data_IF_033146417890
#
_entry.id   IF_033146417890
#
_cell.length_a   1.000
_cell.length_b   1.000
_cell.length_c   1.000
_cell.angle_alpha   90.00
_cell.angle_beta   90.00
_cell.angle_gamma   90.00
#
_symmetry.space_group_name_H-M   'P 1'
#
loop_
_entity.id
_entity.type
_entity.pdbx_description
1 polymer ?
#
# COMPACT_ATOMS: atom_id res chain seq x y z
N UNK A 1 -8.43 17.08 1.61
CA UNK A 1 -7.72 16.95 3.45
C UNK A 1 -6.48 17.71 3.06
N UNK A 2 -6.44 18.63 4.24
CA UNK A 2 -5.24 18.87 4.78
C UNK A 2 -4.35 18.71 5.51
N UNK A 3 -3.37 19.20 5.60
CA UNK A 3 -1.60 18.73 6.29
C UNK A 3 -1.57 19.72 7.55
N UNK A 4 -1.78 19.18 8.95
CA UNK A 4 -1.58 20.09 9.69
C UNK A 4 -0.14 20.18 9.78
N UNK A 5 0.40 21.43 10.12
CA UNK A 5 1.98 21.87 10.64
C UNK A 5 1.86 22.09 11.91
N UNK A 6 2.77 21.65 12.76
CA UNK A 6 2.87 22.26 14.14
C UNK A 6 4.04 23.22 14.40
N UNK A 7 3.78 24.03 15.41
CA UNK A 7 4.21 25.18 15.79
C UNK A 7 5.88 24.38 15.98
N UNK A 8 6.49 25.31 15.95
CA UNK A 8 8.43 25.28 16.09
C UNK A 8 9.00 25.12 17.18
N UNK A 9 7.78 24.40 18.86
CA UNK A 9 8.62 24.50 19.79
C UNK A 9 9.30 23.50 20.12
N UNK A 10 10.20 22.97 19.22
CA UNK A 10 10.96 21.55 19.32
C UNK A 10 11.44 21.69 17.86
N UNK A 11 12.75 20.73 18.00
CA UNK A 11 13.61 20.51 17.08
C UNK A 11 12.87 19.24 15.90
N UNK A 12 12.25 18.58 16.70
CA UNK A 12 11.44 17.59 16.71
C UNK A 12 10.02 18.05 15.66
N UNK A 13 9.55 19.31 16.29
CA UNK A 13 8.42 19.54 15.64
C UNK A 13 8.40 20.69 14.95
N UNK A 14 9.65 21.30 15.01
CA UNK A 14 10.06 22.27 13.37
C UNK A 14 9.15 21.87 12.45
N UNK A 15 9.80 20.43 11.30
CA UNK A 15 9.33 19.86 10.59
C UNK A 15 8.23 18.94 10.14
N UNK A 16 7.72 18.92 11.35
CA UNK A 16 6.56 17.72 12.03
C UNK A 16 5.24 17.95 11.16
N UNK A 17 4.17 17.48 10.52
CA UNK A 17 3.26 17.34 9.98
C UNK A 17 2.40 16.14 10.25
N UNK A 18 0.91 16.12 10.15
CA UNK A 18 0.30 15.20 10.06
C UNK A 18 -0.78 15.42 9.40
N UNK A 19 -1.80 14.20 8.88
CA UNK A 19 -2.95 14.73 8.74
C UNK A 19 -4.07 15.40 9.52
N UNK A 20 -5.31 15.84 8.65
CA UNK A 20 -5.77 16.83 9.62
C UNK A 20 -6.82 15.56 10.05
N UNK A 21 -7.03 14.69 9.47
CA UNK A 21 -8.19 13.05 9.65
C UNK A 21 -9.43 14.09 9.42
N UNK A 22 -10.35 15.03 8.04
CA UNK A 22 -11.09 15.90 7.88
C UNK A 22 -12.47 14.44 7.12
N UNK A 23 -11.57 13.59 6.63
CA UNK A 23 -12.36 12.57 6.00
C UNK A 23 -12.81 11.45 6.94
N UNK A 24 -12.38 11.57 7.84
CA UNK A 24 -12.76 10.30 9.03
C UNK A 24 -13.86 10.64 9.48
N UNK A 25 -14.90 9.92 9.94
CA UNK A 25 -15.90 10.41 10.35
C UNK A 25 -16.52 9.49 11.79
N UNK A 26 -15.75 8.26 11.89
CA UNK A 26 -15.29 7.40 13.47
C UNK A 26 -13.77 7.27 13.47
N UNK A 27 -13.85 7.38 15.06
CA UNK A 27 -12.58 6.44 15.24
C UNK A 27 -12.72 5.09 15.95
N UNK A 28 -14.15 4.94 16.10
CA UNK A 28 -14.48 3.23 16.30
C UNK A 28 -14.51 2.32 15.32
N UNK A 29 -13.80 1.32 15.39
CA UNK A 29 -14.19 0.50 14.05
C UNK A 29 -14.89 -0.71 14.66
N UNK A 30 -15.53 -1.63 13.73
CA UNK A 30 -16.25 -2.56 13.97
C UNK A 30 -15.86 -3.79 14.18
N UNK A 31 -16.09 -3.97 15.87
CA UNK A 31 -15.85 -5.46 16.03
C UNK A 31 -15.23 -6.87 15.37
N UNK A 32 -16.46 -7.07 14.89
CA UNK A 32 -16.65 -8.55 14.16
C UNK A 32 -15.58 -8.48 12.74
N UNK A 33 -15.02 -7.16 12.63
CA UNK A 33 -14.16 -7.27 11.71
C UNK A 33 -12.81 -6.50 11.84
N UNK A 34 -12.25 -7.13 13.11
CA UNK A 34 -11.34 -7.00 13.87
C UNK A 34 -9.99 -8.37 14.34
N UNK A 35 -8.89 -8.61 13.71
CA UNK A 35 -8.13 -9.44 14.73
C UNK A 35 -6.67 -9.24 14.95
N UNK A 36 -6.45 -9.89 15.48
CA UNK A 36 -5.51 -9.82 16.52
C UNK A 36 -4.17 -9.64 15.61
N UNK A 37 -2.86 -8.83 15.34
CA UNK A 37 -1.98 -8.78 14.92
C UNK A 37 -0.40 -9.19 15.50
N UNK A 38 -0.37 -10.70 15.36
CA UNK A 38 0.50 -11.38 15.71
C UNK A 38 2.19 -10.40 15.09
N UNK A 39 3.09 -9.85 16.02
CA UNK A 39 3.98 -9.13 15.92
C UNK A 39 5.51 -10.07 15.57
N UNK A 40 6.16 -10.53 14.91
CA UNK A 40 6.95 -11.14 14.57
C UNK A 40 8.59 -10.68 14.50
N UNK A 41 8.48 -8.82 14.57
CA UNK A 41 9.48 -8.73 14.59
C UNK A 41 10.24 -8.71 13.87
N UNK A 42 9.96 -9.00 12.15
CA UNK A 42 11.12 -9.15 10.94
C UNK A 42 11.80 -10.79 11.72
N UNK A 43 11.33 -11.65 12.28
CA UNK A 43 11.45 -12.86 11.96
C UNK A 43 10.51 -13.78 11.59
N UNK A 44 11.07 -14.96 10.73
CA UNK A 44 10.68 -15.92 9.88
C UNK A 44 9.91 -16.83 10.68
N UNK A 45 9.74 -18.19 10.03
CA UNK A 45 8.54 -19.45 10.94
C UNK A 45 9.90 -20.07 12.00
N UNK A 46 11.18 -20.09 11.80
CA UNK A 46 12.41 -20.55 12.38
C UNK A 46 12.76 -19.19 13.40
N UNK A 47 12.41 -18.45 13.48
CA UNK A 47 13.20 -17.39 14.69
C UNK A 47 13.87 -16.72 14.09
N UNK A 48 14.68 -16.76 12.95
CA UNK A 48 15.46 -16.33 12.45
C UNK A 48 15.05 -14.75 11.95
N UNK A 49 16.08 -13.56 12.30
CA UNK A 49 15.52 -12.34 11.46
C UNK A 49 15.75 -12.27 10.25
N UNK A 50 14.75 -12.45 9.23
CA UNK A 50 15.37 -12.08 7.71
C UNK A 50 14.91 -11.06 7.53
N UNK A 51 13.91 -9.78 7.88
CA UNK A 51 13.76 -8.19 7.92
C UNK A 51 14.37 -7.72 9.10
N UNK A 52 15.27 -7.03 8.87
CA UNK A 52 16.08 -6.12 10.24
C UNK A 52 15.01 -5.03 10.53
N UNK A 53 15.35 -4.23 11.55
CA UNK A 53 14.64 -2.45 11.73
C UNK A 53 13.38 -3.06 11.62
N UNK A 54 12.56 -3.78 12.11
CA UNK A 54 11.60 -4.21 12.78
C UNK A 54 11.03 -4.41 14.28
N UNK A 55 9.81 -3.79 14.62
CA UNK A 55 9.59 -4.62 15.97
C UNK A 55 8.93 -3.02 17.08
N UNK A 56 8.45 -3.27 18.14
CA UNK A 56 8.04 -2.26 19.26
C UNK A 56 7.24 -1.75 18.19
N UNK A 57 6.50 -0.50 18.19
CA UNK A 57 5.43 -0.03 17.50
C UNK A 57 4.40 0.52 18.19
N UNK A 58 2.87 1.08 18.25
CA UNK A 58 1.89 1.61 19.08
C UNK A 58 0.96 -0.10 18.80
N UNK A 59 0.08 -0.42 19.66
CA UNK A 59 -0.63 -1.97 19.76
C UNK A 59 -1.35 -1.44 18.69
N UNK A 60 -1.79 -2.73 18.01
CA UNK A 60 -3.03 -2.39 16.80
C UNK A 60 -3.54 -3.84 16.10
N UNK A 61 -4.66 -3.52 15.71
CA UNK A 61 -5.55 -4.31 15.61
C UNK A 61 -5.52 -4.34 14.04
N UNK A 62 -6.11 -5.75 13.24
CA UNK A 62 -6.01 -5.65 11.39
C UNK A 62 -7.64 -5.46 11.02
N UNK A 63 -7.81 -4.57 10.41
CA UNK A 63 -9.22 -5.34 10.08
C UNK A 63 -9.17 -5.42 8.44
N UNK A 64 -10.50 -5.84 8.38
CA UNK A 64 -10.57 -7.42 7.61
C UNK A 64 -11.67 -6.59 5.92
N UNK A 65 -10.22 -6.49 5.07
CA UNK A 65 -10.51 -5.87 4.20
C UNK A 65 -10.99 -6.64 2.84
N UNK A 66 -12.19 -6.52 2.36
CA UNK A 66 -12.67 -6.89 1.10
C UNK A 66 -11.91 -6.52 0.10
N UNK A 67 -11.07 -7.70 -0.18
CA UNK A 67 -10.20 -7.37 -1.50
C UNK A 67 -10.52 -8.21 -2.80
N UNK A 68 -11.64 -8.67 -2.68
CA UNK A 68 -12.09 -9.61 -3.64
C UNK A 68 -13.87 -9.15 -4.43
N UNK A 69 -14.16 -8.28 -3.88
CA UNK A 69 -15.32 -7.89 -3.64
C UNK A 69 -16.43 -8.97 -4.32
N UNK A 70 -16.82 -10.03 -3.71
CA UNK A 70 -17.43 -10.97 -4.98
C UNK A 70 -18.97 -10.90 -4.59
N UNK A 71 -19.57 -9.90 -3.86
CA UNK A 71 -20.62 -9.74 -3.63
C UNK A 71 -21.51 -9.52 -4.87
N UNK A 72 -21.77 -9.84 -5.80
CA UNK A 72 -22.33 -9.38 -7.06
C UNK A 72 -23.61 -9.15 -7.02
N UNK A 73 -24.61 -8.00 -7.83
CA UNK A 73 -25.49 -7.43 -7.64
C UNK A 73 -26.55 -7.31 -6.35
N UNK A 74 -25.68 -7.36 -5.28
CA UNK A 74 -25.95 -6.86 -3.33
C UNK A 74 -25.69 -5.41 -3.11
N UNK A 75 -26.47 -4.24 -3.27
CA UNK A 75 -25.98 -3.12 -2.88
C UNK A 75 -25.50 -2.91 -1.49
N UNK A 76 -24.64 -2.14 -1.53
CA UNK A 76 -23.82 -2.06 -0.02
C UNK A 76 -24.08 -0.25 0.23
N UNK A 77 -24.43 0.54 1.79
CA UNK A 77 -24.65 1.17 1.56
C UNK A 77 -23.31 1.88 2.73
N UNK A 78 -22.76 2.93 2.20
CA UNK A 78 -21.03 3.28 2.59
C UNK A 78 -21.64 3.85 3.88
N UNK A 79 -21.37 3.52 5.55
CA UNK A 79 -21.56 3.58 6.64
C UNK A 79 -20.60 5.05 7.30
N UNK A 80 -19.51 4.42 6.70
CA UNK A 80 -18.55 5.15 7.74
C UNK A 80 -16.93 5.09 6.93
N UNK A 81 -16.44 6.31 7.13
CA UNK A 81 -14.80 6.58 6.63
C UNK A 81 -14.26 6.20 7.75
N UNK A 82 -12.96 5.09 7.84
CA UNK A 82 -12.38 4.97 9.15
C UNK A 82 -10.98 4.94 8.63
N UNK A 83 -9.96 5.42 9.61
CA UNK A 83 -8.40 5.14 10.29
C UNK A 83 -8.03 3.50 10.19
N UNK A 84 -7.41 2.89 9.61
CA UNK A 84 -6.51 2.40 9.31
C UNK A 84 -5.03 1.97 9.70
N UNK A 85 -4.63 1.65 10.74
CA UNK A 85 -2.50 1.80 11.24
C UNK A 85 -2.11 1.18 10.54
N UNK A 86 -2.76 0.07 10.03
CA UNK A 86 -2.13 -1.10 9.04
C UNK A 86 -2.13 -0.74 7.46
N UNK A 87 -2.43 0.30 6.42
CA UNK A 87 -2.23 0.80 5.70
C UNK A 87 -1.96 2.46 5.74
N UNK A 88 -1.90 2.97 4.31
CA UNK A 88 -1.95 4.47 4.29
C UNK A 88 -2.88 4.93 3.63
N UNK A 89 -4.06 3.85 2.65
CA UNK A 89 -4.80 4.48 2.60
C UNK A 89 -6.43 4.43 3.96
N UNK A 90 -6.92 5.28 3.65
CA UNK A 90 -8.24 5.17 5.04
C UNK A 90 -9.55 4.28 4.55
N UNK A 91 -9.80 3.54 4.83
CA UNK A 91 -11.08 2.12 4.59
C UNK A 91 -12.68 3.16 4.94
N UNK A 92 -13.76 2.51 3.85
CA UNK A 92 -14.99 2.58 4.15
C UNK A 92 -15.37 1.24 5.04
N UNK A 93 -16.43 1.67 5.99
CA UNK A 93 -17.72 -0.13 6.37
C UNK A 93 -18.49 0.41 5.38
N UNK A 94 -18.99 -0.50 4.47
CA UNK A 94 -19.95 -1.30 4.10
C UNK A 94 -20.89 -2.16 4.69
N UNK A 95 -22.29 -1.34 4.82
CA UNK A 95 -23.33 -2.43 5.11
C UNK A 95 -24.47 -2.67 3.86
N UNK A 96 -24.14 -4.19 3.91
CA UNK A 96 -25.07 -4.74 2.46
C UNK A 96 -26.71 -4.85 2.56
N UNK A 97 -27.45 -4.89 1.79
CA UNK A 97 -28.48 -5.15 2.24
C UNK A 97 -29.07 -6.17 2.44
N UNK A 98 -28.03 -7.09 2.70
CA UNK A 98 -28.31 -8.55 3.21
C UNK A 98 -27.77 -8.90 4.71
N UNK A 99 -27.31 -7.81 5.23
CA UNK A 99 -27.28 -7.64 6.91
C UNK A 99 -25.53 -7.59 6.85
N UNK A 100 -24.69 -8.31 5.99
CA UNK A 100 -23.44 -8.13 5.87
C UNK A 100 -22.50 -6.84 5.83
N UNK A 101 -21.81 -7.18 6.82
CA UNK A 101 -20.48 -5.78 7.11
C UNK A 101 -19.24 -6.43 6.66
N UNK A 102 -18.56 -5.40 5.75
CA UNK A 102 -17.10 -5.33 5.12
C UNK A 102 -16.66 -4.29 5.22
N UNK A 103 -15.40 -3.95 5.36
CA UNK A 103 -14.61 -2.96 5.17
C UNK A 103 -13.95 -2.92 3.36
N UNK A 104 -14.06 -1.96 2.62
CA UNK A 104 -13.21 -1.71 1.44
C UNK A 104 -12.39 -0.67 1.84
N UNK A 105 -11.15 -0.48 0.50
CA UNK A 105 -10.71 0.82 0.16
C UNK A 105 -11.23 1.85 0.12
N UNK A 106 -11.58 3.53 0.84
CA UNK A 106 -11.75 4.18 0.33
C UNK A 106 -11.58 5.18 -0.82
N UNK A 107 -12.05 5.09 -2.03
CA UNK A 107 -11.64 6.12 -2.81
C UNK A 107 -11.81 7.04 -2.83
N UNK A 108 -10.94 8.06 -3.22
CA UNK A 108 -11.08 9.52 -3.30
C UNK A 108 -12.63 10.29 -3.56
N UNK A 109 -13.40 11.24 -2.81
CA UNK A 109 -14.57 11.55 -3.74
C UNK A 109 -15.86 10.04 -3.07
N UNK A 110 -15.72 9.40 -2.46
CA UNK A 110 -16.32 8.27 -1.59
C UNK A 110 -16.97 9.24 0.03
N UNK A 111 -18.37 9.52 -0.56
CA UNK A 111 -18.82 10.16 0.81
C UNK A 111 -19.90 8.91 1.92
N UNK A 112 -20.06 9.49 3.09
CA UNK A 112 -21.04 8.34 3.54
C UNK A 112 -22.50 8.34 3.04
N UNK A 113 -23.40 7.44 3.28
CA UNK A 113 -24.14 7.42 2.55
C UNK A 113 -24.63 6.84 1.26
N UNK A 114 -23.18 6.90 -0.04
CA UNK A 114 -23.26 6.76 -1.09
C UNK A 114 -23.61 5.06 -1.24
N UNK A 115 -24.46 4.82 -2.51
CA UNK A 115 -24.25 3.29 -2.64
C UNK A 115 -23.25 2.67 -3.81
N UNK A 116 -22.85 1.68 -3.44
CA UNK A 116 -21.74 0.87 -4.05
C UNK A 116 -22.08 -0.34 -4.40
N UNK A 117 -21.72 -0.87 -5.53
CA UNK A 117 -22.29 -2.09 -5.86
C UNK A 117 -20.63 -3.05 -6.41
N UNK A 118 -20.98 -4.27 -6.80
CA UNK A 118 -19.76 -5.51 -7.55
C UNK A 118 -20.82 -6.19 -8.60
N UNK A 119 -19.93 -6.62 -9.04
CA UNK A 119 -20.13 -7.28 -10.36
C UNK A 119 -20.48 -6.98 -11.82
N UNK A 120 -20.84 -7.92 -12.98
CA UNK A 120 -20.27 -7.26 -14.19
C UNK A 120 -21.37 -6.28 -14.74
N UNK A 121 -22.43 -6.15 -14.55
CA UNK A 121 -23.79 -5.36 -14.61
C UNK A 121 -23.79 -3.71 -13.27
N UNK A 122 -22.60 -3.67 -12.76
CA UNK A 122 -22.82 -2.46 -11.81
C UNK A 122 -22.25 -1.43 -12.42
N UNK A 123 -22.88 -0.29 -12.36
CA UNK A 123 -22.51 1.71 -12.71
C UNK A 123 -21.16 1.56 -12.67
N UNK A 124 -20.83 2.48 -13.44
CA UNK A 124 -19.50 3.13 -13.79
C UNK A 124 -19.32 4.14 -12.69
N UNK A 125 -19.38 3.97 -11.59
CA UNK A 125 -19.18 5.24 -10.40
C UNK A 125 -18.24 4.05 -9.33
N UNK A 126 -17.43 5.64 -9.05
CA UNK A 126 -16.43 5.65 -8.16
C UNK A 126 -16.67 4.65 -6.73
N UNK A 127 -15.82 3.75 -6.46
CA UNK A 127 -16.37 2.43 -5.46
C UNK A 127 -16.95 1.30 -5.85
N UNK A 128 -17.20 1.25 -6.84
CA UNK A 128 -18.52 0.10 -7.94
C UNK A 128 -17.04 -0.90 -8.32
N UNK A 129 -17.13 -2.36 -8.46
CA UNK A 129 -15.60 -3.00 -8.63
C UNK A 129 -16.54 -4.09 -9.83
N UNK A 130 -15.68 -4.14 -10.83
CA UNK A 130 -16.09 -4.68 -12.34
C UNK A 130 -15.06 -5.54 -12.57
N UNK A 131 -15.40 -6.68 -13.65
CA UNK A 131 -14.95 -7.25 -14.11
C UNK A 131 -13.97 -5.76 -15.35
N UNK A 132 -12.46 -6.27 -15.28
CA UNK A 132 -12.06 -5.30 -16.25
C UNK A 132 -12.32 -5.27 -17.57
N UNK A 133 -13.12 -6.00 -18.49
CA UNK A 133 -14.06 -6.41 -19.58
C UNK A 133 -15.18 -5.74 -19.82
N UNK A 134 -15.58 -5.32 -17.94
CA UNK A 134 -16.84 -4.08 -18.38
C UNK A 134 -16.31 -2.49 -18.28
N UNK A 135 -15.09 -2.38 -17.96
CA UNK A 135 -14.72 -1.18 -17.73
C UNK A 135 -14.24 -0.55 -18.58
N UNK A 136 -14.95 0.66 -19.26
CA UNK A 136 -14.51 1.66 -20.01
C UNK A 136 -12.84 1.69 -20.38
N UNK A 137 -12.55 2.11 -21.43
CA UNK A 137 -10.78 2.27 -21.96
C UNK A 137 -11.01 3.74 -21.20
N UNK A 138 -9.67 4.25 -20.73
CA UNK A 138 -9.40 5.25 -20.32
C UNK A 138 -9.60 5.60 -18.96
N UNK A 139 -10.52 4.99 -18.34
CA UNK A 139 -11.12 4.77 -16.87
C UNK A 139 -10.08 4.49 -15.74
N UNK A 140 -10.06 5.44 -14.90
CA UNK A 140 -9.06 5.31 -13.77
C UNK A 140 -9.56 4.41 -13.05
N UNK A 141 -8.90 2.96 -12.26
CA UNK A 141 -8.97 2.18 -11.52
C UNK A 141 -7.85 1.91 -10.51
N UNK A 142 -8.52 1.31 -9.77
CA UNK A 142 -7.99 0.38 -8.11
C UNK A 142 -7.91 -0.77 -7.57
N UNK A 143 -7.47 -1.27 -6.91
CA UNK A 143 -7.48 -2.61 -6.03
C UNK A 143 -7.37 -3.70 -7.44
N UNK A 144 -6.48 -3.60 -7.89
CA UNK A 144 -6.48 -4.41 -9.22
C UNK A 144 -5.94 -6.04 -8.88
N UNK A 145 -7.00 -6.87 -9.42
CA UNK A 145 -6.21 -8.23 -9.37
C UNK A 145 -5.64 -8.40 -10.35
N UNK A 146 -4.68 -9.19 -10.25
CA UNK A 146 -3.72 -10.07 -11.07
C UNK A 146 -4.13 -11.68 -11.59
N UNK A 147 -4.82 -12.47 -10.98
CA UNK A 147 -5.14 -13.70 -10.64
C UNK A 147 -6.95 -13.50 -10.45
N UNK A 148 -7.89 -13.88 -11.69
CA UNK A 148 -9.11 -13.96 -11.36
C UNK A 148 -9.64 -14.82 -9.62
N UNK A 149 -10.41 -13.66 -9.35
CA UNK A 149 -10.80 -14.59 -7.67
C UNK A 149 -9.74 -14.89 -6.62
N UNK A 150 -8.60 -13.83 -7.10
CA UNK A 150 -7.40 -13.66 -5.77
C UNK A 150 -7.94 -12.28 -5.12
N UNK A 151 -8.72 -11.43 -5.07
CA UNK A 151 -8.58 -10.57 -4.79
C UNK A 151 -7.12 -9.43 -5.18
N UNK A 152 -7.86 -8.15 -5.02
CA UNK A 152 -7.13 -7.01 -5.55
C UNK A 152 -5.59 -6.84 -5.42
N UNK A 153 -4.35 -6.69 -5.47
CA UNK A 153 -3.05 -7.19 -5.26
C UNK A 153 -2.48 -5.44 -5.54
N UNK A 154 -2.98 -5.46 -6.50
CA UNK A 154 -2.12 -4.18 -6.92
C UNK A 154 -2.76 -2.61 -6.97
N UNK A 155 -2.06 -1.39 -7.20
CA UNK A 155 -3.28 0.08 -6.24
C UNK A 155 -3.49 0.31 -5.39
N UNK A 156 -3.31 -0.46 -4.24
CA UNK A 156 -4.24 -0.46 -3.05
C UNK A 156 -3.15 0.83 -1.69
N UNK A 157 -2.64 1.43 -2.35
CA UNK A 157 -1.50 2.44 -1.13
C UNK A 157 -2.28 3.64 -1.30
N UNK A 158 -2.49 4.53 -0.48
CA UNK A 158 -2.78 6.02 -0.92
C UNK A 158 -2.67 6.75 -2.10
N UNK A 159 -3.56 7.58 -2.52
CA UNK A 159 -3.20 7.64 -3.43
C UNK A 159 -2.95 7.35 -4.65
N UNK A 160 -2.78 6.33 -4.85
CA UNK A 160 -2.44 5.56 -5.98
C UNK A 160 -3.98 5.05 -6.99
N UNK A 161 -3.24 5.20 -8.19
CA UNK A 161 -4.37 4.83 -9.47
C UNK A 161 -3.47 4.26 -10.64
N UNK A 162 -4.36 3.27 -11.13
CA UNK A 162 -3.75 3.32 -12.46
C UNK A 162 -4.88 3.24 -13.42
N UNK A 163 -4.64 3.20 -14.91
CA UNK A 163 -5.45 3.69 -16.13
C UNK A 163 -5.70 2.19 -17.16
N UNK A 164 -6.42 2.34 -17.20
CA UNK A 164 -6.97 1.14 -18.41
C UNK A 164 -6.53 1.41 -19.47
N UNK A 165 -5.78 1.16 -20.32
CA UNK A 165 -5.14 1.52 -21.82
C UNK A 165 -6.02 0.90 -22.94
N UNK A 166 -6.42 -0.64 -22.63
CA UNK A 166 -6.64 -1.29 -24.05
C UNK A 166 -7.14 -2.42 -23.50
N UNK A 167 -7.88 -2.92 -24.85
CA UNK A 167 -7.43 -4.80 -24.61
C UNK A 167 -7.46 -5.51 -25.87
N UNK A 168 -6.61 -6.36 -25.53
CA UNK A 168 -6.28 -7.52 -26.42
C UNK A 168 -6.14 -8.84 -26.11
N UNK A 169 -7.10 -9.63 -26.97
CA UNK A 169 -8.07 -10.66 -26.99
C UNK A 169 -8.60 -10.65 -25.42
N UNK A 170 -7.71 -12.22 -24.50
CA UNK A 170 -8.30 -12.24 -23.67
C UNK A 170 -7.65 -10.97 -22.18
N UNK A 171 -6.68 -10.13 -22.68
CA UNK A 171 -6.30 -9.72 -21.79
C UNK A 171 -6.72 -7.70 -22.04
N UNK A 172 -6.49 -7.19 -20.66
CA UNK A 172 -6.69 -5.94 -20.47
C UNK A 172 -5.39 -5.27 -20.68
N UNK A 173 -4.99 -4.18 -21.04
CA UNK A 173 -3.73 -3.51 -20.62
C UNK A 173 -3.67 -2.20 -19.90
N UNK A 174 -3.21 -2.20 -18.80
CA UNK A 174 -3.36 -1.43 -17.72
C UNK A 174 -2.12 -0.76 -17.98
N UNK A 175 -1.89 0.83 -17.18
CA UNK A 175 -0.66 1.79 -17.19
C UNK A 175 -0.75 2.11 -15.46
N UNK A 176 0.04 1.81 -14.79
CA UNK A 176 0.73 1.84 -13.08
C UNK A 176 0.78 3.23 -13.10
N UNK A 177 0.98 3.69 -11.81
CA UNK A 177 1.51 5.06 -11.28
C UNK A 177 2.90 4.88 -11.87
N UNK A 178 3.82 3.92 -11.37
CA UNK A 178 5.08 3.90 -11.68
C UNK A 178 5.15 4.36 -13.23
N UNK A 179 4.23 3.83 -14.26
CA UNK A 179 4.81 3.92 -15.61
C UNK A 179 4.53 3.06 -16.11
N UNK A 180 4.83 1.67 -15.50
CA UNK A 180 4.96 0.33 -15.58
C UNK A 180 3.67 -0.04 -16.38
N UNK A 181 3.62 -0.95 -17.83
CA UNK A 181 2.52 -0.92 -19.04
C UNK A 181 2.37 -2.12 -18.91
N UNK A 182 1.27 -3.31 -18.56
CA UNK A 182 1.42 -4.36 -18.20
C UNK A 182 -0.07 -5.30 -18.71
N UNK A 183 0.16 -6.70 -18.97
CA UNK A 183 -1.27 -7.39 -19.69
C UNK A 183 -2.10 -7.59 -18.07
N UNK A 184 -3.21 -7.73 -18.07
CA UNK A 184 -4.25 -8.79 -17.07
C UNK A 184 -4.89 -9.28 -17.98
N UNK A 185 -5.88 -10.71 -16.94
CA UNK A 185 -6.55 -11.04 -17.83
C UNK A 185 -7.87 -10.09 -17.71
N UNK A 186 -9.23 -10.11 -18.48
CA UNK A 186 -10.18 -9.38 -18.35
C UNK A 186 -10.95 -9.53 -17.59
N UNK A 187 -11.16 -11.15 -17.39
CA UNK A 187 -11.47 -11.80 -15.73
C UNK A 187 -11.49 -10.95 -15.09
N UNK A 188 -10.51 -10.17 -14.30
CA UNK A 188 -9.88 -10.10 -13.20
C UNK A 188 -11.10 -8.98 -12.88
N UNK A 189 -10.78 -8.45 -11.37
CA UNK A 189 -12.08 -7.44 -11.16
C UNK A 189 -10.80 -5.87 -10.82
N UNK A 190 -11.58 -4.92 -10.91
CA UNK A 190 -10.99 -3.83 -10.45
C UNK A 190 -12.17 -2.91 -9.91
N UNK A 191 -11.47 -2.27 -8.84
CA UNK A 191 -12.24 -1.01 -8.25
C UNK A 191 -12.47 1.01 -9.31
N UNK A 192 -13.51 1.07 -9.40
CA UNK A 192 -13.56 2.32 -10.03
C UNK A 192 -13.02 3.31 -9.14
N UNK A 193 -12.00 4.56 -10.03
CA UNK A 193 -11.70 5.73 -9.49
C UNK A 193 -10.33 5.33 -8.29
N UNK A 194 -9.93 6.34 -7.90
CA UNK A 194 -8.26 6.23 -7.42
C UNK A 194 -8.55 6.28 -6.03
N UNK A 195 -7.62 5.86 -4.96
CA UNK A 195 -7.19 5.76 -3.61
C UNK A 195 -7.16 6.92 -3.07
N UNK A 196 -7.84 7.18 -2.24
CA UNK A 196 -7.91 8.60 -1.04
C UNK A 196 -6.73 8.42 -0.56
N UNK A 197 -6.99 9.72 0.41
CA UNK A 197 -5.66 10.01 1.54
C UNK A 197 -4.34 10.07 0.52
N UNK A 198 -4.54 10.68 -0.75
CA UNK A 198 -3.03 11.23 -1.51
C UNK A 198 -1.94 12.12 -1.20
N UNK A 199 -2.50 13.06 -0.22
CA UNK A 199 -1.55 13.35 0.58
C UNK A 199 -1.09 12.95 1.68
N UNK A 200 -1.05 11.52 2.13
CA UNK A 200 0.13 10.90 2.77
C UNK A 200 1.28 10.75 2.75
N UNK A 201 1.79 10.81 1.59
CA UNK A 201 3.10 10.86 1.09
C UNK A 201 3.68 12.08 1.34
N UNK A 202 3.13 13.07 1.62
CA UNK A 202 3.25 14.48 2.32
C UNK A 202 3.65 14.72 3.77
N UNK A 203 3.18 13.70 4.41
CA UNK A 203 3.33 13.69 5.83
C UNK A 203 4.75 13.52 6.51
N UNK A 204 5.23 14.62 7.01
CA UNK A 204 6.72 14.38 7.68
C UNK A 204 6.47 14.39 8.66
N UNK A 205 7.41 12.60 9.48
CA UNK A 205 7.35 12.21 10.41
C UNK A 205 7.90 13.38 11.66
N UNK A 206 8.74 14.31 11.33
CA UNK A 206 9.67 15.02 11.97
C UNK A 206 10.57 14.34 13.29
N UNK A 207 10.21 13.54 13.98
CA UNK A 207 11.50 12.51 14.74
C UNK A 207 11.11 11.24 14.79
N UNK A 208 12.22 11.00 15.61
CA UNK A 208 13.00 9.88 15.69
C UNK A 208 11.94 8.91 16.46
N UNK A 209 11.13 9.36 17.63
CA UNK A 209 10.25 8.83 18.38
C UNK A 209 8.71 8.18 17.53
N UNK A 210 8.33 8.96 16.65
CA UNK A 210 7.04 8.41 15.87
C UNK A 210 7.46 7.57 14.78
N UNK A 211 9.17 7.38 14.38
CA UNK A 211 9.17 6.39 13.63
C UNK A 211 9.35 4.98 14.23
N UNK A 212 9.60 4.93 15.63
CA UNK A 212 9.54 3.68 16.42
C UNK A 212 8.19 3.59 16.71
N UNK A 213 7.07 4.44 16.76
CA UNK A 213 6.04 3.97 17.26
C UNK A 213 4.96 3.61 15.55
N UNK A 214 5.63 3.81 14.75
CA UNK A 214 4.99 3.12 13.46
C UNK A 214 6.04 1.52 13.35
N UNK A 215 6.98 1.24 14.35
CA UNK A 215 7.24 -0.07 14.46
C UNK A 215 8.87 -0.24 13.80
N UNK A 216 9.73 1.05 13.29
CA UNK A 216 10.73 1.04 12.48
C UNK A 216 11.76 1.32 13.94
N UNK A 217 12.56 -0.10 14.22
CA UNK A 217 14.06 0.22 14.56
C UNK A 217 15.11 0.75 13.86
N UNK A 218 15.82 1.85 14.67
CA UNK A 218 16.67 2.09 14.19
C UNK A 218 17.73 1.14 13.28
N UNK A 219 18.03 2.28 12.52
CA UNK A 219 19.44 1.61 11.25
C UNK A 219 20.97 1.77 11.96
N UNK A 220 21.79 0.97 11.82
CA UNK A 220 23.15 1.50 12.05
C UNK A 220 24.11 1.36 10.91
N UNK A 221 24.86 2.01 10.64
CA UNK A 221 25.71 2.45 9.57
C UNK A 221 26.73 1.26 9.43
N UNK A 222 26.74 0.54 8.46
CA UNK A 222 28.08 -0.57 8.02
C UNK A 222 29.24 0.08 8.45
N UNK A 223 29.85 1.21 8.45
CA UNK A 223 30.89 1.87 8.78
C UNK A 223 31.35 1.86 10.29
N UNK A 224 30.44 1.64 11.35
CA UNK A 224 30.64 2.14 12.12
C UNK A 224 30.34 0.28 13.55
N UNK A 225 30.65 -0.49 12.10
CA UNK A 225 30.36 -2.05 12.83
C UNK A 225 31.88 -2.74 13.26
N UNK A 226 32.26 -3.44 13.03
CA UNK A 226 33.33 -3.74 13.66
C UNK A 226 33.52 -5.10 11.60
N UNK A 227 34.71 -4.93 11.44
CA UNK A 227 35.08 -5.70 10.15
C UNK A 227 34.32 -6.98 10.31
N UNK A 228 33.81 -8.13 11.11
CA UNK A 228 33.35 -9.13 11.08
C UNK A 228 31.89 -9.23 10.77
N UNK A 229 31.24 -8.14 10.95
CA UNK A 229 29.50 -7.32 11.65
C UNK A 229 29.19 -6.95 10.10
N UNK A 230 29.99 -6.13 9.02
CA UNK A 230 29.78 -5.80 7.99
C UNK A 230 31.18 -5.46 7.08
N UNK A 231 31.47 -5.58 5.68
CA UNK A 231 32.18 -5.27 4.81
C UNK A 231 32.57 -3.98 5.08
N UNK A 232 31.62 -2.73 5.23
CA UNK A 232 32.34 -1.57 5.26
C UNK A 232 33.07 -1.73 7.03
N UNK A 233 33.13 -2.40 8.12
CA UNK A 233 33.24 -2.16 8.70
C UNK A 233 34.43 -2.15 9.75
N UNK A 234 35.67 -1.74 10.59
CA UNK A 234 36.75 -1.31 11.03
C UNK A 234 37.26 0.02 10.86
N UNK A 235 38.48 0.42 11.08
CA UNK A 235 39.56 1.75 11.31
C UNK A 235 39.18 2.17 12.41
N UNK A 236 39.89 3.27 12.12
CA UNK A 236 39.21 4.76 13.54
C UNK A 236 38.61 5.95 12.91
N UNK A 237 38.04 6.24 13.74
CA UNK A 237 36.98 7.54 14.24
C UNK A 237 35.98 7.58 12.69
N UNK A 238 35.55 8.21 12.27
CA UNK A 238 34.98 8.90 11.06
C UNK A 238 35.62 7.82 9.57
N UNK A 239 35.20 6.35 9.35
CA UNK A 239 36.10 6.41 8.36
C UNK A 239 34.90 5.91 6.92
N UNK A 240 35.98 5.95 6.02
CA UNK A 240 35.28 5.97 5.00
C UNK A 240 34.26 4.40 4.75
N UNK A 241 34.09 4.24 3.19
CA UNK A 241 33.17 2.79 3.04
C UNK A 241 34.19 1.74 2.62
N UNK A 242 35.60 2.35 1.80
CA UNK A 242 36.58 1.51 1.77
C UNK A 242 36.93 0.89 0.60
N UNK A 243 35.81 0.75 -0.48
CA UNK A 243 35.58 -0.15 -1.56
C UNK A 243 35.25 1.37 -2.57
N UNK A 244 34.82 0.49 -4.10
CA UNK A 244 34.63 1.38 -5.12
C UNK A 244 32.89 1.61 -4.81
N UNK A 245 32.36 0.84 -4.67
CA UNK A 245 30.74 0.98 -4.36
C UNK A 245 30.27 0.20 -2.91
N UNK A 246 29.55 1.02 -2.78
CA UNK A 246 28.39 0.50 -1.09
C UNK A 246 27.91 -0.96 -1.76
N UNK A 247 28.32 -1.79 -0.86
CA UNK A 247 27.68 -2.85 -0.34
C UNK A 247 26.68 -3.55 0.93
N UNK A 248 26.12 -4.41 0.55
CA UNK A 248 25.29 -4.62 1.94
C UNK A 248 26.04 -5.66 2.36
N UNK A 249 25.55 -6.46 4.15
CA UNK A 249 25.94 -6.88 4.83
C UNK A 249 26.35 -8.10 4.53
N UNK A 250 26.16 -8.71 3.05
CA UNK A 250 26.02 -9.85 2.53
C UNK A 250 27.11 -9.67 1.15
N UNK A 251 27.45 -8.55 0.84
CA UNK A 251 28.79 -7.81 -0.08
C UNK A 251 27.99 -8.29 -1.50
N UNK A 252 26.45 -7.80 -1.43
CA UNK A 252 26.08 -7.30 -2.69
C UNK A 252 25.99 -5.66 -3.11
N UNK A 253 26.26 -5.35 -3.80
CA UNK A 253 26.48 -4.08 -4.31
C UNK A 253 24.94 -3.37 -3.91
N UNK A 254 24.65 -2.22 -3.57
CA UNK A 254 23.49 -1.89 -3.29
C UNK A 254 23.25 -0.50 -4.12
N UNK A 255 24.32 0.12 -4.70
CA UNK A 255 23.26 0.98 -6.19
C UNK A 255 23.78 0.47 -7.26
N UNK A 256 23.01 0.39 -8.42
CA UNK A 256 22.73 -0.15 -9.44
C UNK A 256 22.38 -1.53 -9.99
N UNK A 257 22.42 -2.45 -9.06
CA UNK A 257 22.06 -3.69 -8.74
C UNK A 257 21.37 -3.92 -9.33
N UNK A 258 20.89 -4.62 -10.53
CA UNK A 258 19.70 -5.42 -11.14
C UNK A 258 19.44 -6.53 -10.04
N UNK A 259 18.36 -6.73 -8.91
CA UNK A 259 18.02 -7.82 -8.19
C UNK A 259 16.93 -8.79 -9.34
N UNK A 260 16.40 -8.13 -10.30
CA UNK A 260 14.90 -8.84 -10.84
C UNK A 260 15.87 -10.08 -11.35
N UNK A 261 15.65 -11.25 -11.27
CA UNK A 261 15.52 -12.51 -12.15
C UNK A 261 15.39 -12.30 -13.18
N UNK A 262 16.29 -12.51 -14.21
CA UNK A 262 16.27 -12.64 -15.77
C UNK A 262 15.72 -13.96 -15.74
N UNK A 263 14.89 -13.85 -16.70
CA UNK A 263 13.64 -14.62 -17.91
C UNK A 263 12.83 -14.95 -16.58
N UNK A 264 12.22 -13.79 -16.08
CA UNK A 264 10.91 -14.01 -14.98
C UNK A 264 9.52 -14.32 -15.62
N UNK A 265 8.73 -15.09 -15.12
CA UNK A 265 7.67 -15.75 -15.75
C UNK A 265 6.59 -14.43 -16.17
N UNK A 266 6.76 -13.68 -15.41
CA UNK A 266 5.68 -12.60 -15.41
C UNK A 266 6.13 -11.29 -16.51
N UNK A 267 7.65 -11.46 -16.94
CA UNK A 267 7.95 -10.71 -18.20
C UNK A 267 6.98 -10.81 -19.22
N UNK A 268 7.00 -11.58 -19.78
CA UNK A 268 5.40 -11.48 -21.07
C UNK A 268 4.44 -11.18 -20.63
N UNK A 269 4.37 -10.62 -19.37
CA UNK A 269 2.83 -9.82 -19.55
C UNK A 269 3.30 -8.49 -19.26
N UNK A 270 4.38 -8.03 -19.20
CA UNK A 270 4.55 -6.49 -19.31
C UNK A 270 4.85 -5.88 -21.20
N UNK A 271 4.40 -5.52 -21.11
CA UNK A 271 4.86 -4.41 -22.09
C UNK A 271 5.34 -3.77 -22.52
N UNK A 272 5.88 -2.51 -20.96
CA UNK A 272 6.60 -1.39 -21.44
C UNK A 272 6.75 -1.68 -19.80
N UNK A 273 8.14 -1.45 -19.31
CA UNK A 273 8.78 -1.04 -17.91
C UNK A 273 8.76 0.15 -17.60
N UNK A 274 8.91 0.76 -16.48
CA UNK A 274 8.96 1.97 -15.76
C UNK A 274 10.14 2.70 -16.57
N UNK A 275 10.08 3.55 -17.09
CA UNK A 275 11.76 4.25 -17.26
C UNK A 275 12.05 4.26 -16.01
N UNK A 276 13.25 4.69 -16.08
CA UNK A 276 14.18 4.66 -14.88
C UNK A 276 14.00 6.59 -14.77
#
# INVERSE_FOLDING_TARGET
>A
MAIKKYKATSNGRRNMTSSDFAEITTDKPEKSLLEPVKRKGGRNNQGRMTVRHQGGGHKRQYRVIDFQRRKDGIPGRVATIEYDPNRSANIALINYADGEKKYILAPKGLQVGSTIMSGPEADIRVGNALPLENIPMGSTIHNIEMKPGKGGQLVRSAGTSAQLLGREGKYVIIRLQSGEVRMILSTCRATIGQVGNEQHELINIGKAGRSRWLGKRPAVRGSVMNPNDHPHGGGEGRTPIGRPSPVTPWGKPTLGFKTRTKNNKSDKLIVRRRKK
#
